data_IF_845956128291
#
_entry.id   IF_845956128291
#
_cell.length_a   1.000
_cell.length_b   1.000
_cell.length_c   1.000
_cell.angle_alpha   90.00
_cell.angle_beta   90.00
_cell.angle_gamma   90.00
#
_symmetry.space_group_name_H-M   'P 1'
#
loop_
_entity.id
_entity.type
_entity.pdbx_description
1 polymer ?
#
# COMPACT_ATOMS: atom_id res chain seq x y z
N UNK A 1 22.16 -11.58 -11.39
CA UNK A 1 22.89 -11.74 -13.17
C UNK A 1 22.28 -13.13 -13.91
N UNK A 2 22.52 -13.69 -12.80
CA UNK A 2 22.40 -15.56 -13.50
C UNK A 2 20.37 -15.10 -14.16
N UNK A 3 19.95 -15.07 -12.99
CA UNK A 3 17.95 -15.19 -12.51
C UNK A 3 17.54 -14.25 -13.46
N UNK A 4 18.46 -12.70 -14.31
CA UNK A 4 17.71 -11.35 -14.60
C UNK A 4 16.85 -11.09 -13.60
N UNK A 5 16.36 -11.25 -12.86
CA UNK A 5 15.44 -10.79 -11.43
C UNK A 5 15.75 -9.04 -11.12
N UNK A 6 14.68 -8.81 -11.20
CA UNK A 6 14.41 -6.89 -11.45
C UNK A 6 14.54 -6.18 -9.40
N UNK A 7 14.30 -7.31 -8.68
CA UNK A 7 14.59 -6.93 -7.12
C UNK A 7 14.57 -7.70 -6.49
N UNK A 8 14.62 -7.06 -5.16
CA UNK A 8 14.55 -8.23 -4.19
C UNK A 8 13.19 -7.76 -2.96
N UNK A 9 12.58 -7.95 -2.45
CA UNK A 9 11.62 -7.70 -1.42
C UNK A 9 11.71 -8.84 -0.09
N UNK A 10 12.10 -8.01 0.71
CA UNK A 10 12.29 -8.67 2.12
C UNK A 10 11.13 -8.96 3.13
N UNK A 11 11.09 -10.18 3.28
CA UNK A 11 10.10 -10.84 4.47
C UNK A 11 10.51 -10.13 5.56
N UNK A 12 10.10 -9.49 7.04
CA UNK A 12 10.47 -9.33 7.73
C UNK A 12 11.87 -8.01 8.08
N UNK A 13 11.60 -7.09 7.11
CA UNK A 13 13.15 -6.30 6.82
C UNK A 13 13.67 -5.38 8.19
N UNK A 14 12.37 -5.29 9.14
CA UNK A 14 12.36 -4.79 10.59
C UNK A 14 12.89 -5.42 11.34
N UNK A 15 13.77 -6.73 10.80
CA UNK A 15 14.62 -7.70 11.63
C UNK A 15 16.04 -7.65 11.51
N UNK A 16 16.25 -6.83 10.33
CA UNK A 16 17.80 -6.62 9.67
C UNK A 16 17.94 -4.97 10.25
N UNK A 17 19.21 -4.78 10.13
CA UNK A 17 20.02 -3.34 10.47
C UNK A 17 19.54 -2.40 9.01
N UNK A 18 19.51 -1.51 9.59
CA UNK A 18 20.08 -0.16 8.22
C UNK A 18 20.54 0.08 7.74
N UNK A 19 22.14 -0.46 7.91
CA UNK A 19 23.90 0.06 7.10
C UNK A 19 23.52 -1.07 6.96
N UNK A 20 23.08 -2.68 6.78
CA UNK A 20 23.17 -3.63 6.15
C UNK A 20 21.87 -3.30 4.65
N UNK A 21 20.63 -2.67 4.93
CA UNK A 21 20.27 -2.68 4.01
C UNK A 21 20.32 -1.61 2.75
N UNK A 22 21.06 -0.49 3.95
CA UNK A 22 21.58 0.52 2.67
C UNK A 22 23.23 0.18 2.02
N UNK A 23 23.35 -0.73 2.48
CA UNK A 23 25.06 -1.31 1.87
C UNK A 23 24.31 -2.35 0.46
N UNK A 24 23.57 -2.82 0.67
CA UNK A 24 22.54 -3.94 0.00
C UNK A 24 22.12 -2.95 -1.16
N UNK A 25 21.76 -1.57 -1.02
CA UNK A 25 20.76 -0.75 -1.79
C UNK A 25 22.31 -0.31 -2.73
N UNK A 26 23.40 0.09 -1.77
CA UNK A 26 24.77 1.45 -2.75
C UNK A 26 25.09 -0.30 -3.45
N UNK A 27 25.53 -1.24 -3.29
CA UNK A 27 26.09 -2.89 -4.04
C UNK A 27 25.35 -2.41 -5.44
N UNK A 28 23.98 -2.53 -5.07
CA UNK A 28 23.26 -2.85 -6.61
C UNK A 28 23.17 -1.48 -7.62
N UNK A 29 23.21 -0.35 -6.60
CA UNK A 29 23.26 0.92 -7.46
C UNK A 29 24.93 0.98 -8.30
N UNK A 30 26.06 0.39 -7.87
CA UNK A 30 27.24 0.65 -8.09
C UNK A 30 26.90 -0.28 -9.15
N UNK A 31 26.44 -1.39 -9.40
CA UNK A 31 26.68 -1.99 -10.00
C UNK A 31 25.54 -2.49 -11.75
N UNK A 32 24.48 -1.86 -11.23
CA UNK A 32 23.24 -1.31 -12.41
C UNK A 32 23.06 -0.31 -12.00
N UNK A 33 23.46 0.77 -11.78
CA UNK A 33 22.95 2.53 -11.81
C UNK A 33 21.82 2.41 -10.44
N UNK A 34 21.38 3.45 -10.11
CA UNK A 34 20.74 4.04 -9.00
C UNK A 34 19.56 4.10 -9.05
N UNK A 35 18.60 3.41 -8.21
CA UNK A 35 17.28 2.77 -8.04
C UNK A 35 17.10 1.85 -9.24
N UNK A 36 18.02 1.21 -10.12
CA UNK A 36 17.61 0.50 -11.18
C UNK A 36 16.86 -1.05 -10.94
N UNK A 37 17.67 -1.48 -9.74
CA UNK A 37 16.95 -2.68 -8.79
C UNK A 37 15.94 -2.12 -8.13
N UNK A 38 14.94 -2.79 -7.85
CA UNK A 38 13.70 -2.36 -6.56
C UNK A 38 14.36 -3.17 -5.55
N UNK A 39 14.40 -2.30 -4.26
CA UNK A 39 14.54 -3.05 -3.01
C UNK A 39 13.08 -2.95 -2.11
N UNK A 40 12.32 -3.76 -1.18
CA UNK A 40 11.79 -3.01 -0.72
C UNK A 40 11.34 -4.26 0.39
N UNK A 41 10.33 -4.01 1.68
CA UNK A 41 10.57 -5.12 2.73
C UNK A 41 8.99 -4.54 3.56
N UNK A 42 9.25 -5.44 4.34
CA UNK A 42 8.08 -5.69 5.69
C UNK A 42 9.27 -4.37 6.76
N UNK A 43 8.74 -3.32 7.26
CA UNK A 43 9.10 -2.06 7.78
C UNK A 43 8.50 -2.92 9.66
N UNK A 44 8.48 -4.11 9.67
CA UNK A 44 7.94 -4.56 11.29
C UNK A 44 9.39 -5.75 11.61
N UNK A 45 9.36 -6.43 12.63
CA UNK A 45 9.56 -7.66 13.11
C UNK A 45 8.78 -8.45 13.72
N UNK A 46 8.66 -9.79 13.37
CA UNK A 46 7.64 -10.84 14.15
C UNK A 46 7.99 -11.02 15.25
N UNK A 47 9.92 -10.75 15.70
CA UNK A 47 10.24 -11.96 16.89
C UNK A 47 11.40 -11.10 17.24
N UNK A 48 12.19 -11.35 18.15
CA UNK A 48 13.28 -10.62 18.24
C UNK A 48 14.53 -10.49 17.43
N UNK A 49 14.91 -9.56 16.83
CA UNK A 49 16.00 -9.42 16.12
C UNK A 49 17.70 -10.47 16.80
N UNK A 50 17.96 -10.63 15.96
CA UNK A 50 19.50 -10.92 16.13
C UNK A 50 20.67 -10.26 15.88
N UNK A 51 20.09 -8.90 15.81
CA UNK A 51 21.10 -7.39 15.12
C UNK A 51 21.54 -7.58 16.91
N UNK A 52 22.68 -7.31 16.89
CA UNK A 52 23.80 -7.32 18.18
C UNK A 52 23.83 -5.64 18.14
N UNK A 53 24.37 -5.37 19.57
CA UNK A 53 24.62 -4.04 19.86
C UNK A 53 23.34 -2.58 19.84
N UNK A 54 23.78 -1.71 19.26
CA UNK A 54 23.02 -0.02 19.36
C UNK A 54 22.60 0.01 17.59
N UNK A 55 22.85 -0.92 17.14
CA UNK A 55 22.23 -1.06 15.66
C UNK A 55 20.68 -0.86 15.20
N UNK A 56 21.02 0.78 13.89
CA UNK A 56 18.91 0.84 14.04
C UNK A 56 18.68 -0.20 13.27
N UNK A 57 17.29 -0.76 13.87
CA UNK A 57 16.55 -1.60 12.68
C UNK A 57 15.87 -1.04 11.09
N UNK A 58 15.46 -1.73 10.28
CA UNK A 58 15.32 -1.30 8.93
C UNK A 58 13.47 -1.16 9.25
N UNK A 59 13.44 -0.96 10.33
CA UNK A 59 12.07 -0.74 10.78
C UNK A 59 11.08 0.10 10.45
N UNK A 60 10.11 0.31 10.81
CA UNK A 60 9.17 2.01 10.42
C UNK A 60 9.41 3.46 10.39
N UNK A 61 9.88 3.61 12.09
CA UNK A 61 10.09 4.38 12.96
C UNK A 61 11.51 5.29 12.53
N UNK A 62 12.76 3.99 11.52
CA UNK A 62 13.82 4.04 11.27
C UNK A 62 13.78 4.54 10.05
N UNK A 63 12.68 4.77 9.28
CA UNK A 63 12.23 4.87 7.58
C UNK A 63 13.56 5.64 7.05
N UNK A 64 13.35 7.10 7.95
CA UNK A 64 14.51 8.03 7.41
C UNK A 64 15.63 7.83 7.73
N UNK A 65 15.87 7.08 7.66
CA UNK A 65 18.06 6.41 8.04
C UNK A 65 17.90 5.55 6.90
N UNK A 66 16.65 5.09 5.91
CA UNK A 66 16.95 4.28 4.99
C UNK A 66 17.55 5.19 3.61
N UNK A 67 18.08 4.74 2.35
CA UNK A 67 18.44 5.13 1.56
C UNK A 67 17.06 5.46 0.75
N UNK A 68 16.82 6.52 0.00
CA UNK A 68 15.77 7.26 -0.71
C UNK A 68 14.95 5.86 -1.39
N UNK A 69 15.83 5.17 -1.71
CA UNK A 69 15.60 3.98 -2.97
C UNK A 69 14.96 2.71 -1.79
N UNK A 70 15.09 2.57 -0.80
CA UNK A 70 14.26 1.68 -0.30
C UNK A 70 12.95 1.24 0.17
N UNK A 71 12.00 0.87 -0.44
CA UNK A 71 10.82 0.58 0.17
C UNK A 71 10.55 0.06 1.08
N UNK A 72 9.31 0.58 2.15
CA UNK A 72 8.96 -0.46 2.69
C UNK A 72 7.05 -0.20 2.76
N UNK A 73 6.26 -1.39 2.90
CA UNK A 73 5.41 -1.58 3.06
C UNK A 73 3.99 -0.64 4.16
N UNK A 74 3.46 0.63 3.69
CA UNK A 74 2.72 1.20 4.24
C UNK A 74 1.47 0.48 4.89
N UNK A 75 1.91 0.26 5.93
CA UNK A 75 0.73 -0.03 6.90
C UNK A 75 -0.18 1.00 7.37
N UNK A 76 0.20 1.98 7.09
CA UNK A 76 -0.96 3.13 7.58
C UNK A 76 -1.83 3.44 6.60
N UNK A 77 -1.23 3.96 5.70
CA UNK A 77 -2.47 3.60 4.41
C UNK A 77 -3.14 2.41 4.00
N UNK A 78 -2.82 1.25 4.19
CA UNK A 78 -3.56 -0.25 4.17
C UNK A 78 -4.89 0.30 5.31
N UNK A 79 -4.12 0.56 6.57
CA UNK A 79 -5.29 0.87 7.60
C UNK A 79 -5.64 1.94 7.31
N UNK A 80 -5.61 2.78 7.40
CA UNK A 80 -6.41 4.07 7.00
C UNK A 80 -7.33 3.93 5.93
N UNK A 81 -6.86 3.16 5.33
CA UNK A 81 -8.14 3.09 4.24
C UNK A 81 -9.04 2.00 4.32
N UNK A 82 -8.96 0.93 4.45
CA UNK A 82 -9.60 -0.29 4.84
C UNK A 82 -10.16 -0.58 6.09
N UNK A 83 -9.16 0.00 7.26
CA UNK A 83 -9.61 -0.71 8.52
C UNK A 83 -8.29 -1.46 8.91
N UNK A 84 -7.87 -1.62 10.31
CA UNK A 84 -7.00 -2.50 11.06
C UNK A 84 -6.96 -3.46 10.23
N UNK A 85 -5.52 -4.33 9.46
CA UNK A 85 -5.43 -5.69 9.23
C UNK A 85 -5.42 -6.98 10.13
N UNK A 86 -5.63 -6.30 11.80
CA UNK A 86 -5.14 -7.08 13.10
C UNK A 86 -6.62 -7.30 13.50
N UNK A 87 -7.49 -6.09 13.26
CA UNK A 87 -8.92 -6.50 13.93
C UNK A 87 -10.03 -6.61 12.89
N UNK A 88 -10.44 -7.77 12.61
CA UNK A 88 -11.41 -7.75 11.73
C UNK A 88 -12.60 -6.69 11.17
N UNK A 89 -13.43 -6.22 12.44
CA UNK A 89 -14.54 -5.20 12.40
C UNK A 89 -13.79 -3.70 12.26
N UNK A 90 -12.29 -3.51 12.70
CA UNK A 90 -12.18 -2.05 12.54
C UNK A 90 -12.34 -1.93 10.88
N UNK A 91 -13.34 -0.28 10.96
CA UNK A 91 -13.23 -0.22 9.37
C UNK A 91 -12.08 1.21 9.54
N UNK A 92 -11.92 1.06 8.01
CA UNK A 92 -11.17 2.36 7.92
C UNK A 92 -11.76 3.45 6.92
N UNK A 93 -10.88 4.34 6.20
CA UNK A 93 -11.79 5.58 5.28
C UNK A 93 -13.17 5.42 4.46
N UNK A 94 -13.15 3.97 3.58
CA UNK A 94 -14.05 3.67 2.80
C UNK A 94 -15.07 3.36 3.37
N UNK A 95 -14.84 2.09 4.40
CA UNK A 95 -16.12 1.36 4.95
C UNK A 95 -16.51 2.06 6.13
N UNK A 96 -16.30 3.21 7.01
CA UNK A 96 -17.43 4.23 7.56
C UNK A 96 -16.87 4.31 8.64
N UNK A 97 -15.20 4.38 9.04
CA UNK A 97 -14.48 5.58 10.08
C UNK A 97 -14.32 6.67 9.74
N UNK A 98 -14.89 7.52 10.76
CA UNK A 98 -15.13 8.67 11.08
C UNK A 98 -13.57 9.35 11.01
N UNK A 99 -12.83 10.65 10.96
CA UNK A 99 -11.50 11.46 10.88
C UNK A 99 -10.32 10.42 10.12
N UNK A 100 -10.40 9.64 9.13
CA UNK A 100 -9.40 9.17 8.51
C UNK A 100 -8.70 10.32 7.56
N UNK A 101 -9.48 11.27 7.27
CA UNK A 101 -9.00 12.58 6.12
C UNK A 101 -7.38 12.74 6.23
N UNK A 102 -6.83 13.15 7.62
CA UNK A 102 -5.52 13.75 7.38
C UNK A 102 -4.57 12.09 7.22
N UNK A 103 -4.87 10.85 7.59
CA UNK A 103 -3.78 9.68 7.30
C UNK A 103 -4.54 9.53 5.65
N UNK A 104 -5.74 10.04 5.05
CA UNK A 104 -5.42 9.73 4.04
C UNK A 104 -4.57 11.05 2.98
N UNK A 105 -5.08 12.26 3.26
CA UNK A 105 -3.76 13.14 2.96
C UNK A 105 -2.38 12.90 2.88
N UNK A 106 -1.74 12.15 4.30
CA UNK A 106 -0.64 11.53 4.04
C UNK A 106 -0.34 10.61 3.45
N UNK A 107 -0.86 10.11 2.75
CA UNK A 107 -1.03 8.47 2.35
C UNK A 107 -1.05 9.06 0.54
N UNK A 108 -1.81 10.00 -0.10
CA UNK A 108 -1.89 10.87 -1.47
C UNK A 108 -0.29 11.16 -1.34
N UNK A 109 0.72 11.74 -0.97
CA UNK A 109 1.96 12.03 -0.95
C UNK A 109 3.24 11.03 -0.27
N UNK A 110 2.45 9.81 -0.45
CA UNK A 110 3.32 8.78 0.51
C UNK A 110 4.12 8.87 1.75
N UNK A 111 3.51 10.02 2.41
CA UNK A 111 3.91 10.06 3.95
C UNK A 111 4.92 11.00 3.64
N UNK A 112 5.41 11.80 2.61
CA UNK A 112 6.23 13.07 2.64
C UNK A 112 5.85 13.93 2.93
N UNK A 113 4.62 14.25 2.95
CA UNK A 113 3.79 15.68 3.12
C UNK A 113 2.84 14.81 4.75
N UNK A 114 3.10 15.27 6.19
CA UNK A 114 2.29 14.99 7.10
C UNK A 114 1.39 16.58 7.33
N UNK A 115 0.84 17.03 6.81
CA UNK A 115 0.89 18.36 7.27
C UNK A 115 -0.43 18.47 9.01
N UNK A 116 -1.46 17.48 9.32
CA UNK A 116 -1.71 17.40 10.13
C UNK A 116 -1.26 16.41 11.04
N UNK A 117 -0.48 15.75 10.93
CA UNK A 117 0.64 14.79 11.68
C UNK A 117 -0.30 13.57 12.67
N UNK A 118 -0.97 12.97 11.24
CA UNK A 118 -1.53 11.56 11.06
C UNK A 118 -0.56 10.39 11.84
N UNK A 119 -0.84 9.79 12.68
CA UNK A 119 0.14 8.51 13.28
C UNK A 119 -0.12 7.69 11.69
N UNK A 120 1.71 7.74 11.93
CA UNK A 120 2.37 6.81 10.71
C UNK A 120 3.55 6.85 10.78
N UNK A 121 3.86 6.65 9.19
CA UNK A 121 5.15 7.19 8.50
C UNK A 121 5.57 8.47 8.95
N UNK A 122 7.02 8.61 9.54
CA UNK A 122 7.58 10.06 9.94
C UNK A 122 9.08 9.66 9.09
N UNK A 123 9.08 10.84 8.83
CA UNK A 123 10.69 11.19 8.15
C UNK A 123 10.83 10.89 6.47
N UNK A 124 10.11 10.16 6.16
CA UNK A 124 10.22 9.40 4.69
C UNK A 124 10.81 11.17 3.68
N UNK A 125 11.74 10.60 3.31
CA UNK A 125 12.80 11.26 2.31
C UNK A 125 12.09 11.28 0.74
N UNK A 126 11.43 10.62 0.10
CA UNK A 126 10.79 10.40 -1.10
C UNK A 126 9.92 9.66 -1.19
N UNK A 127 8.86 9.60 -2.05
CA UNK A 127 8.03 8.58 -2.48
C UNK A 127 8.07 7.17 -2.94
N UNK A 128 9.33 7.15 -2.99
CA UNK A 128 10.30 5.89 -3.46
C UNK A 128 10.29 5.01 -1.93
N UNK A 129 10.51 5.32 -1.11
CA UNK A 129 10.55 5.07 -0.03
C UNK A 129 9.29 3.92 0.39
N UNK A 130 8.26 4.30 0.15
CA UNK A 130 6.40 3.82 0.07
C UNK A 130 6.03 3.16 -0.81
N UNK A 131 5.55 1.77 -0.17
CA UNK A 131 4.75 0.85 -0.89
C UNK A 131 3.40 1.02 -0.54
N UNK A 132 2.10 1.45 -1.63
CA UNK A 132 1.00 1.67 -0.74
C UNK A 132 0.21 0.69 -1.54
N UNK A 133 -0.68 0.05 -0.47
CA UNK A 133 -1.30 -1.23 -0.86
C UNK A 133 -2.38 -1.06 0.24
N UNK A 134 -3.37 -1.88 0.03
CA UNK A 134 -4.17 -2.01 0.85
C UNK A 134 -4.72 -3.87 1.45
N UNK A 135 -3.87 -4.92 0.40
CA UNK A 135 -3.95 -6.06 1.14
C UNK A 135 -2.87 -6.64 0.35
N UNK A 136 -2.48 -7.85 0.86
CA UNK A 136 -1.00 -8.75 0.74
C UNK A 136 -1.44 -10.45 0.88
N UNK A 137 -0.28 -10.81 1.28
CA UNK A 137 -0.62 -12.76 1.09
C UNK A 137 -1.00 -12.92 2.61
N UNK A 138 -0.69 -11.71 3.52
CA UNK A 138 -0.63 -12.22 4.86
C UNK A 138 -1.87 -11.61 5.47
N UNK A 139 -2.69 -11.71 6.38
CA UNK A 139 -3.89 -11.12 6.71
C UNK A 139 -5.37 -11.24 6.00
N UNK A 140 -5.93 -10.31 6.21
CA UNK A 140 -7.73 -10.72 5.68
C UNK A 140 -7.16 -10.25 3.86
N UNK A 141 -7.94 -10.20 2.70
CA UNK A 141 -7.76 -9.92 1.32
C UNK A 141 -9.26 -8.84 2.01
N UNK A 142 -8.56 -7.73 0.44
CA UNK A 142 -9.23 -6.67 1.08
C UNK A 142 -11.15 -6.94 0.78
N UNK A 143 -11.51 -7.71 -0.12
CA UNK A 143 -12.59 -8.29 -0.18
C UNK A 143 -13.18 -9.08 1.27
N UNK A 144 -12.54 -10.00 1.66
CA UNK A 144 -12.83 -10.54 3.28
C UNK A 144 -12.78 -8.73 3.80
N UNK A 145 -12.02 -8.59 4.12
CA UNK A 145 -11.95 -7.30 5.28
C UNK A 145 -13.12 -6.21 5.09
N UNK A 146 -13.75 -6.43 3.79
CA UNK A 146 -14.55 -5.79 3.50
C UNK A 146 -15.96 -6.38 3.79
N UNK A 147 -16.27 -7.66 3.43
CA UNK A 147 -17.48 -8.48 4.26
C UNK A 147 -17.38 -8.72 5.57
N UNK A 148 -15.80 -8.59 6.92
CA UNK A 148 -16.38 -7.94 7.91
C UNK A 148 -16.92 -7.25 8.63
N UNK A 149 -17.03 -5.64 7.80
CA UNK A 149 -17.38 -4.37 7.73
C UNK A 149 -18.78 -4.41 7.70
N UNK A 150 -18.92 -4.94 6.46
CA UNK A 150 -20.43 -4.39 5.10
C UNK A 150 -20.79 -5.60 4.61
N UNK A 151 -22.03 -5.60 4.93
CA UNK A 151 -23.02 -6.53 4.51
C UNK A 151 -23.19 -7.23 2.90
N UNK A 152 -23.97 -6.01 2.34
CA UNK A 152 -24.18 -6.46 0.94
C UNK A 152 -23.03 -6.50 0.19
N UNK A 153 -23.54 -7.33 -0.67
CA UNK A 153 -22.06 -7.58 -1.62
C UNK A 153 -21.92 -6.55 -2.91
N UNK A 154 -23.09 -6.41 -3.18
CA UNK A 154 -22.43 -4.54 -4.29
C UNK A 154 -22.24 -3.75 -3.87
N UNK A 155 -22.27 -3.35 -2.50
CA UNK A 155 -21.84 -2.44 -1.40
C UNK A 155 -20.02 -2.81 -1.25
N UNK A 156 -19.97 -4.44 -1.22
CA UNK A 156 -19.16 -4.98 -1.35
C UNK A 156 -17.59 -4.22 -2.50
N UNK A 157 -18.50 -4.59 -3.50
CA UNK A 157 -17.76 -4.08 -4.78
C UNK A 157 -17.34 -2.84 -4.89
N UNK A 158 -18.60 -2.22 -4.73
CA UNK A 158 -18.44 -0.14 -4.61
C UNK A 158 -17.01 -0.36 -3.86
N UNK A 159 -16.73 -0.31 -2.94
CA UNK A 159 -16.18 -0.30 -2.16
C UNK A 159 -14.57 -0.64 -2.04
N UNK A 160 -14.50 -1.78 -3.13
CA UNK A 160 -13.63 -2.33 -3.20
C UNK A 160 -12.47 -1.33 -4.58
N UNK A 161 -13.82 -1.11 -6.00
CA UNK A 161 -13.49 0.29 -6.59
C UNK A 161 -12.90 1.08 -6.16
N UNK A 162 -13.73 1.72 -4.66
CA UNK A 162 -13.04 2.91 -4.29
C UNK A 162 -11.86 2.89 -3.56
N UNK A 163 -11.55 1.57 -2.60
CA UNK A 163 -9.93 1.38 -2.14
C UNK A 163 -9.17 1.29 -3.51
N UNK A 164 -9.64 0.43 -4.63
CA UNK A 164 -8.44 0.75 -5.76
C UNK A 164 -8.33 1.93 -6.30
N UNK A 165 -9.42 2.95 -6.35
CA UNK A 165 -9.15 4.25 -6.90
C UNK A 165 -8.40 5.22 -5.65
N UNK A 166 -8.45 4.92 -4.31
CA UNK A 166 -7.84 5.86 -3.81
C UNK A 166 -5.91 5.29 -3.33
N UNK A 167 -5.92 4.35 -3.37
CA UNK A 167 -4.44 3.64 -3.06
C UNK A 167 -3.55 3.94 -4.43
N UNK A 168 -4.55 3.71 -5.90
CA UNK A 168 -3.83 3.53 -6.88
C UNK A 168 -3.60 5.05 -7.22
N UNK A 169 -4.32 6.63 -6.94
CA UNK A 169 -3.79 7.78 -7.05
C UNK A 169 -3.35 8.49 -5.75
N UNK A 170 -2.28 7.50 -5.33
CA UNK A 170 -1.46 7.77 -4.10
C UNK A 170 0.00 7.85 -4.60
N UNK A 171 0.87 8.49 -4.55
CA UNK A 171 2.15 8.54 -5.13
C UNK A 171 2.99 7.06 -4.07
N UNK A 172 4.00 6.68 -4.15
CA UNK A 172 4.65 5.71 -4.00
C UNK A 172 4.62 4.56 -5.03
N UNK A 173 5.25 3.32 -4.29
CA UNK A 173 5.62 2.42 -4.91
C UNK A 173 4.08 1.44 -4.99
N UNK A 174 3.52 1.51 -6.32
CA UNK A 174 2.50 0.53 -5.92
C UNK A 174 2.33 -1.10 -5.48
N UNK A 175 1.98 -1.81 -4.99
CA UNK A 175 1.34 -3.30 -4.89
C UNK A 175 0.35 -3.32 -4.61
N UNK A 176 -0.35 -4.41 -5.48
CA UNK A 176 -1.78 -5.33 -4.50
C UNK A 176 -1.32 -6.38 -4.99
N UNK A 177 -2.43 -7.29 -4.10
CA UNK A 177 -2.39 -8.85 -4.10
C UNK A 177 -3.36 -9.47 -5.69
N UNK A 178 -2.18 -10.26 -6.25
CA UNK A 178 -3.10 -10.79 -7.29
C UNK A 178 -4.39 -11.42 -7.04
N UNK A 179 -5.42 -11.10 -7.58
CA UNK A 179 -6.69 -11.37 -7.52
C UNK A 179 -7.48 -10.47 -6.60
N UNK A 180 -7.06 -9.65 -6.03
CA UNK A 180 -7.78 -8.47 -5.74
C UNK A 180 -8.66 -7.81 -6.24
N UNK A 181 -8.44 -7.40 -7.74
CA UNK A 181 -9.24 -6.98 -9.04
C UNK A 181 -9.89 -7.54 -9.73
N UNK A 182 -10.54 -8.90 -8.67
CA UNK A 182 -11.39 -9.93 -9.22
C UNK A 182 -12.23 -10.42 -7.93
N UNK A 183 -12.08 -9.30 -6.60
CA UNK A 183 -12.37 -9.45 -5.30
C UNK A 183 -12.11 -11.15 -4.66
N UNK A 184 -11.07 -11.63 -4.99
CA UNK A 184 -10.17 -12.74 -3.97
C UNK A 184 -10.57 -12.60 -2.53
N UNK A 185 -10.93 -14.26 -2.64
CA UNK A 185 -11.16 -14.49 -0.78
C UNK A 185 -10.77 -15.60 -0.55
N UNK A 186 -10.01 -15.50 1.01
CA UNK A 186 -9.40 -16.78 1.57
C UNK A 186 -10.49 -17.17 2.39
N UNK A 187 -11.87 -17.11 2.39
CA UNK A 187 -12.86 -17.47 3.08
C UNK A 187 -12.94 -16.96 4.61
N UNK A 188 -12.77 -15.60 4.73
CA UNK A 188 -12.62 -14.98 5.67
C UNK A 188 -11.62 -15.23 6.35
N UNK A 189 -10.70 -16.22 6.54
CA UNK A 189 -9.25 -16.47 7.31
C UNK A 189 -8.16 -15.64 6.90
N UNK A 190 -8.07 -15.03 8.05
CA UNK A 190 -6.50 -13.89 8.14
C UNK A 190 -5.59 -14.83 7.56
N UNK A 191 -4.65 -15.55 8.56
CA UNK A 191 -3.95 -16.56 8.43
C UNK A 191 -4.06 -17.69 7.96
N UNK A 192 -3.61 -17.40 6.29
CA UNK A 192 -3.39 -18.99 5.29
C UNK A 192 -2.16 -19.78 4.63
N UNK A 193 -1.11 -19.04 5.57
CA UNK A 193 0.09 -19.83 5.01
C UNK A 193 0.01 -21.51 5.19
N UNK A 194 -0.41 -22.07 6.15
CA UNK A 194 -0.22 -23.28 6.16
C UNK A 194 -1.75 -23.85 5.66
N UNK A 195 -2.59 -23.33 5.24
CA UNK A 195 -3.55 -23.88 4.51
C UNK A 195 -3.66 -24.35 3.09
N UNK A 196 -4.69 -25.10 2.90
CA UNK A 196 -4.35 -25.78 1.85
C UNK A 196 -4.48 -25.25 0.28
N UNK A 197 -3.84 -25.67 -0.37
CA UNK A 197 -3.67 -24.86 -1.66
C UNK A 197 -5.26 -24.47 -2.05
N UNK A 198 -5.92 -25.17 -2.27
CA UNK A 198 -7.53 -24.69 -2.51
C UNK A 198 -7.82 -23.53 -1.67
N UNK A 199 -7.47 -23.07 -0.72
CA UNK A 199 -7.87 -21.92 -0.41
C UNK A 199 -7.23 -20.63 -0.47
N UNK A 200 -5.75 -20.61 -1.03
CA UNK A 200 -4.70 -19.68 -1.58
C UNK A 200 -4.53 -19.33 -2.96
N UNK A 201 -5.05 -20.46 -3.31
CA UNK A 201 -5.50 -20.42 -5.53
C UNK A 201 -6.07 -19.44 -5.49
N UNK A 202 -5.80 -18.83 -6.92
CA UNK A 202 -6.35 -17.66 -7.79
C UNK A 202 -7.97 -18.69 -8.60
N UNK A 203 -9.18 -18.26 -7.99
CA UNK A 203 -9.80 -18.48 -8.58
C UNK A 203 -10.35 -17.36 -10.24
N UNK A 204 -10.22 -18.05 -11.25
CA UNK A 204 -10.10 -17.43 -12.25
C UNK A 204 -11.38 -17.36 -12.95
N UNK A 205 -12.92 -17.89 -12.60
CA UNK A 205 -14.15 -18.05 -12.81
C UNK A 205 -14.35 -16.79 -12.26
N UNK A 206 -14.07 -16.49 -10.94
CA UNK A 206 -14.02 -14.64 -10.17
C UNK A 206 -14.13 -13.71 -10.99
N UNK A 207 -12.70 -14.10 -11.70
CA UNK A 207 -12.61 -12.62 -12.54
C UNK A 207 -13.25 -12.67 -13.75
N UNK A 208 -13.53 -13.50 -14.31
CA UNK A 208 -15.04 -13.96 -15.67
C UNK A 208 -16.26 -13.19 -14.60
N UNK A 209 -16.79 -13.76 -13.57
CA UNK A 209 -17.86 -12.74 -12.76
C UNK A 209 -17.89 -11.50 -12.65
N UNK A 210 -17.02 -11.07 -12.35
CA UNK A 210 -16.50 -9.66 -12.00
C UNK A 210 -15.31 -8.91 -13.11
N UNK A 211 -15.54 -9.13 -14.38
CA UNK A 211 -14.70 -8.84 -14.73
C UNK A 211 -14.85 -6.97 -15.34
N UNK A 212 -15.94 -6.71 -14.79
CA UNK A 212 -16.35 -4.82 -14.27
C UNK A 212 -15.38 -4.70 -13.31
N UNK A 213 -14.91 -5.29 -12.48
CA UNK A 213 -13.75 -4.77 -11.67
C UNK A 213 -12.37 -5.48 -11.86
N UNK A 214 -12.12 -6.18 -12.92
CA UNK A 214 -11.08 -6.33 -13.77
C UNK A 214 -10.76 -5.11 -14.72
N UNK A 215 -11.99 -4.57 -15.35
CA UNK A 215 -11.42 -3.32 -16.34
C UNK A 215 -11.12 -2.05 -15.59
N UNK A 216 -11.95 -1.88 -14.53
CA UNK A 216 -12.01 -1.23 -13.93
C UNK A 216 -10.34 -0.94 -13.37
N UNK A 217 -10.24 -2.08 -12.64
CA UNK A 217 -8.41 -1.88 -12.12
C UNK A 217 -7.28 -0.92 -13.48
N UNK A 218 -7.79 -2.02 -14.39
CA UNK A 218 -7.26 -1.83 -15.82
C UNK A 218 -7.07 -0.09 -16.20
N UNK A 219 -8.18 0.65 -15.93
CA UNK A 219 -8.55 1.81 -16.18
C UNK A 219 -7.97 2.76 -15.16
N UNK A 220 -7.59 2.56 -14.00
CA UNK A 220 -6.78 2.95 -12.80
C UNK A 220 -5.61 2.62 -13.28
N UNK A 221 -4.90 1.42 -13.62
CA UNK A 221 -3.47 1.09 -14.32
C UNK A 221 -3.55 2.01 -15.39
N UNK A 222 -3.71 2.40 -16.64
CA UNK A 222 -3.89 3.04 -17.87
C UNK A 222 -4.31 4.87 -17.09
N UNK A 223 -4.61 5.29 -16.50
CA UNK A 223 -5.14 6.56 -15.94
C UNK A 223 -3.49 6.93 -14.96
N UNK A 224 -3.17 6.06 -14.37
CA UNK A 224 -1.79 6.36 -13.51
C UNK A 224 -0.23 6.59 -14.67
N UNK A 225 -0.49 6.06 -15.37
CA UNK A 225 0.15 5.86 -16.62
C UNK A 225 0.51 6.96 -17.16
N UNK A 226 -0.92 7.65 -16.95
CA UNK A 226 -0.33 9.23 -18.30
C UNK A 226 -0.58 10.59 -16.97
N UNK A 227 -0.52 9.76 -16.10
CA UNK A 227 -0.26 10.93 -14.47
C UNK A 227 0.96 11.02 -14.27
N UNK A 228 1.91 11.60 -15.30
CA UNK A 228 3.44 11.10 -14.52
C UNK A 228 4.10 11.59 -13.04
N UNK A 229 3.03 12.62 -12.62
CA UNK A 229 3.58 12.88 -11.43
C UNK A 229 2.85 11.92 -9.94
N UNK A 230 2.26 10.92 -10.25
CA UNK A 230 1.99 9.82 -9.36
C UNK A 230 3.05 8.80 -9.61
N UNK A 231 3.22 8.58 -10.61
CA UNK A 231 4.28 8.00 -10.69
C UNK A 231 5.88 8.51 -10.41
N UNK A 232 6.16 9.53 -10.44
CA UNK A 232 7.87 10.04 -10.25
C UNK A 232 7.63 9.95 -8.56
N UNK A 233 8.99 9.42 -8.45
CA UNK A 233 9.18 9.01 -7.07
C UNK A 233 10.39 9.86 -6.07
N UNK A 234 10.87 11.05 -7.36
CA UNK A 234 11.64 11.82 -6.85
C UNK A 234 11.71 12.36 -5.45
N UNK A 235 12.54 12.92 -4.93
CA UNK A 235 12.49 13.58 -3.61
C UNK A 235 11.50 14.75 -3.37
N UNK A 236 11.27 15.02 -4.31
CA UNK A 236 10.47 16.68 -4.56
C UNK A 236 9.16 16.42 -5.28
N UNK A 237 9.02 15.27 -6.12
CA UNK A 237 7.92 14.97 -6.80
C UNK A 237 6.53 15.60 -5.48
N UNK A 238 6.42 14.80 -4.83
CA UNK A 238 4.98 15.06 -3.62
C UNK A 238 4.79 16.51 -3.83
N UNK A 239 6.03 17.63 -3.80
CA UNK A 239 5.43 19.30 -3.73
C UNK A 239 4.59 19.65 -5.07
N UNK A 240 4.25 18.86 -6.07
CA UNK A 240 3.57 19.01 -7.15
C UNK A 240 1.84 18.86 -6.97
N UNK A 241 1.75 18.00 -5.85
CA UNK A 241 0.51 18.04 -5.38
C UNK A 241 -0.30 18.81 -4.17
N UNK A 242 -1.01 19.85 -4.88
CA UNK A 242 -1.22 21.22 -4.28
C UNK A 242 -2.66 21.10 -3.69
N UNK A 243 -3.60 20.83 -4.28
CA UNK A 243 -5.19 20.69 -4.31
C UNK A 243 -5.71 19.11 -3.84
N UNK A 244 -5.08 18.44 -2.84
CA UNK A 244 -5.87 17.32 -2.24
C UNK A 244 -6.63 17.35 -1.69
N UNK A 245 -7.26 18.29 -0.66
CA UNK A 245 -8.56 18.51 -0.46
C UNK A 245 -9.90 18.46 -1.35
N UNK A 246 -9.72 18.91 -2.40
CA UNK A 246 -10.75 18.71 -3.65
C UNK A 246 -11.21 17.80 -3.81
N UNK A 247 -10.21 16.31 -4.10
CA UNK A 247 -10.19 15.42 -4.65
C UNK A 247 -11.37 14.22 -3.81
N UNK A 248 -10.06 14.14 -2.45
CA UNK A 248 -10.53 13.03 -1.93
C UNK A 248 -12.37 13.41 -0.92
N UNK A 249 -12.88 14.84 -0.93
CA UNK A 249 -13.94 15.01 -0.77
C UNK A 249 -14.95 14.79 -2.06
N UNK A 250 -14.47 14.45 -2.98
CA UNK A 250 -14.91 14.45 -4.21
C UNK A 250 -14.89 12.70 -4.28
N UNK A 251 -14.60 12.03 -4.19
CA UNK A 251 -14.19 10.61 -3.98
C UNK A 251 -15.48 10.06 -3.02
N UNK A 252 -15.34 10.79 -1.81
CA UNK A 252 -16.08 10.28 -0.45
C UNK A 252 -17.35 10.35 -0.26
N UNK A 253 -17.60 11.96 -1.04
CA UNK A 253 -19.30 12.11 -1.16
C UNK A 253 -19.55 12.91 -2.35
N UNK A 254 -20.09 11.80 -3.88
CA UNK A 254 -20.68 12.45 -4.13
C UNK A 254 -21.59 12.99 -4.65
N UNK A 255 -22.60 13.35 -3.24
CA UNK A 255 -23.89 13.22 -3.47
C UNK A 255 -23.65 15.18 -2.67
N UNK A 256 -22.56 15.35 -1.94
CA UNK A 256 -22.80 16.79 -1.76
C UNK A 256 -22.43 17.97 -2.75
N UNK A 257 -21.82 17.52 -3.73
CA UNK A 257 -22.13 18.37 -5.05
C UNK A 257 -22.62 19.02 -5.78
N UNK A 258 -24.13 18.42 -5.45
CA UNK A 258 -25.43 19.48 -5.54
C UNK A 258 -25.86 20.38 -4.73
N UNK A 259 -24.97 20.96 -3.86
CA UNK A 259 -25.20 22.00 -2.86
C UNK A 259 -24.69 23.20 -2.88
N UNK A 260 -23.63 23.52 -4.15
CA UNK A 260 -23.38 24.48 -4.84
C UNK A 260 -23.46 24.79 -5.76
N UNK A 261 -24.93 25.01 -6.32
CA UNK A 261 -25.25 25.86 -7.54
C UNK A 261 -25.69 27.32 -7.03
#
# INVERSE_FOLDING_TARGET
EEYHIDGFRFDLMGLLDVDLMNRIRSELDQRYGKGKKIIYGEPWAADKTAVEGNKKLAAKENIGLLDENIGAFCDSTRDGIKGSALRAKEAGFINGAERKEDEMLASVTAWCANPYQAEGFENVKAPSQIVTYVSAHDNYTLWDKLKETVVEKNECLRLNKMAAAVYMTCQGTLFFLSGEEFARTKDGQDNTFKAPISLNRLDWEKAWENKDLVHYYQGLIALRKQLSGLCDKSKDSYKQITDMWLSLIHISEPTRLRCIS
#
